data_IF_950933129051
#
_entry.id   IF_950933129051
#
_cell.length_a   1.000
_cell.length_b   1.000
_cell.length_c   1.000
_cell.angle_alpha   90.00
_cell.angle_beta   90.00
_cell.angle_gamma   90.00
#
_symmetry.space_group_name_H-M   'P 1'
#
loop_
_entity.id
_entity.type
_entity.pdbx_description
1 polymer ?
#
# COMPACT_ATOMS: atom_id res chain seq x y z
N UNK A 1 -10.61 15.39 -4.05
CA UNK A 1 -9.69 15.74 -2.84
C UNK A 1 -8.16 15.68 -2.92
N UNK A 2 -7.33 16.05 -1.60
CA UNK A 2 -6.20 15.36 -1.66
C UNK A 2 -6.21 14.70 -0.48
N UNK A 3 -5.10 13.50 -0.58
CA UNK A 3 -4.90 12.59 1.11
C UNK A 3 -3.65 12.75 1.06
N UNK A 4 -2.99 13.12 2.03
CA UNK A 4 -1.56 13.11 2.49
C UNK A 4 -1.26 12.92 4.18
N UNK A 5 -0.02 12.81 4.43
CA UNK A 5 0.90 12.29 5.45
C UNK A 5 0.97 13.93 6.07
N UNK A 6 1.03 13.73 7.46
CA UNK A 6 1.64 14.76 8.63
C UNK A 6 1.90 14.22 10.00
N UNK A 7 2.73 14.80 10.31
CA UNK A 7 3.23 14.76 11.83
C UNK A 7 2.71 15.85 12.51
N UNK A 8 1.97 16.47 12.49
CA UNK A 8 2.03 17.48 13.12
C UNK A 8 0.81 17.17 14.75
N UNK A 9 1.00 15.66 14.86
CA UNK A 9 0.08 15.43 16.09
C UNK A 9 1.02 14.56 16.79
N UNK A 10 2.49 14.33 16.35
CA UNK A 10 3.08 13.46 17.38
C UNK A 10 3.72 12.56 16.82
N UNK A 11 2.90 11.77 15.78
CA UNK A 11 3.01 10.28 14.28
C UNK A 11 2.51 10.86 13.19
N UNK A 12 2.70 10.14 12.18
CA UNK A 12 2.34 10.38 10.53
C UNK A 12 1.11 10.00 10.63
N UNK A 13 0.41 11.00 10.17
CA UNK A 13 -1.24 10.65 10.11
C UNK A 13 -1.84 10.57 8.78
N UNK A 14 -3.11 10.35 8.40
CA UNK A 14 -3.46 10.49 6.91
C UNK A 14 -4.57 11.78 7.14
N UNK A 15 -4.19 12.67 6.70
CA UNK A 15 -4.99 13.64 6.39
C UNK A 15 -5.62 13.94 5.04
N UNK A 16 -7.03 14.49 4.89
CA UNK A 16 -7.60 14.72 3.85
C UNK A 16 -7.46 16.46 3.35
N UNK A 17 -7.70 16.58 2.36
CA UNK A 17 -7.75 18.22 1.93
C UNK A 17 -8.31 18.37 0.74
N UNK A 18 -9.24 19.76 0.44
CA UNK A 18 -10.08 20.68 -0.72
C UNK A 18 -8.37 20.75 -1.66
N UNK A 19 -8.37 20.86 -2.93
CA UNK A 19 -7.65 20.94 -3.88
C UNK A 19 -6.52 22.13 -3.64
N UNK A 20 -8.05 23.14 -2.55
CA UNK A 20 -7.51 24.75 -2.42
C UNK A 20 -6.66 24.92 -1.01
N UNK A 21 -6.20 23.50 -0.35
CA UNK A 21 -6.02 23.45 0.89
C UNK A 21 -6.49 23.33 2.24
N UNK A 22 -7.86 23.92 1.64
CA UNK A 22 -8.73 24.17 2.81
C UNK A 22 -9.58 22.49 3.48
N UNK A 23 -10.37 22.77 4.52
CA UNK A 23 -11.19 21.80 4.86
C UNK A 23 -10.12 20.76 5.49
N UNK A 24 -8.91 21.08 5.78
CA UNK A 24 -8.32 19.68 6.43
C UNK A 24 -8.84 19.19 7.44
N UNK A 25 -8.83 17.79 7.01
CA UNK A 25 -9.77 16.50 8.79
C UNK A 25 -8.52 15.48 8.39
N UNK A 26 -8.34 14.97 9.50
CA UNK A 26 -7.80 13.82 10.06
C UNK A 26 -8.52 12.99 10.00
N UNK A 27 -7.85 11.61 9.34
CA UNK A 27 -8.88 10.34 8.80
C UNK A 27 -8.13 9.30 9.94
N UNK A 28 -6.93 9.43 10.63
CA UNK A 28 -5.73 8.08 11.39
C UNK A 28 -5.75 8.85 12.58
N UNK A 29 -6.21 8.20 13.67
CA UNK A 29 -5.55 8.82 14.97
C UNK A 29 -5.05 7.17 15.72
N UNK A 30 -4.16 6.86 15.70
CA UNK A 30 -3.44 5.83 16.21
C UNK A 30 -2.16 6.03 16.72
N UNK A 31 -1.76 5.15 17.65
CA UNK A 31 -0.18 5.16 18.09
C UNK A 31 0.67 5.30 17.27
N UNK A 32 0.29 4.69 16.00
CA UNK A 32 1.39 4.19 14.95
C UNK A 32 1.70 4.83 14.09
N UNK A 33 2.42 4.84 13.10
CA UNK A 33 3.14 5.81 11.84
C UNK A 33 1.99 5.09 10.73
N UNK A 34 1.17 6.11 10.50
CA UNK A 34 0.25 6.20 8.44
C UNK A 34 1.33 6.59 7.98
N UNK A 35 1.22 6.29 6.40
CA UNK A 35 2.48 6.80 5.60
C UNK A 35 1.51 6.12 3.39
N UNK A 36 2.24 6.89 2.81
CA UNK A 36 2.14 7.01 1.84
C UNK A 36 0.42 6.65 1.03
N UNK A 37 -0.42 7.28 1.24
CA UNK A 37 -1.81 7.44 1.21
C UNK A 37 -1.91 7.49 -0.38
N UNK A 38 -2.81 6.52 -0.81
CA UNK A 38 -3.22 6.72 -2.31
C UNK A 38 -4.69 6.46 -2.20
N UNK A 39 -5.72 7.76 -3.20
CA UNK A 39 -6.93 7.38 -3.63
C UNK A 39 -7.21 6.25 -4.38
N UNK A 40 -8.24 5.47 -4.55
CA UNK A 40 -8.90 4.57 -5.17
C UNK A 40 -9.18 5.64 -6.63
N UNK A 41 -9.63 5.29 -7.43
CA UNK A 41 -9.85 5.79 -8.81
C UNK A 41 -11.42 6.66 -8.63
N UNK A 42 -12.45 5.92 -8.05
CA UNK A 42 -13.81 6.68 -7.64
C UNK A 42 -13.86 7.83 -6.73
N UNK A 43 -12.68 7.73 -5.98
CA UNK A 43 -12.52 8.37 -5.19
C UNK A 43 -13.32 8.04 -3.30
N UNK A 44 -13.58 6.69 -3.48
CA UNK A 44 -14.23 6.08 -2.35
C UNK A 44 -13.62 5.43 -1.17
N UNK A 45 -12.28 5.33 -1.92
CA UNK A 45 -11.73 4.55 -0.63
C UNK A 45 -10.24 5.01 -1.16
N UNK A 46 -9.26 5.13 0.55
CA UNK A 46 -7.94 5.17 0.54
C UNK A 46 -7.19 3.93 0.90
N UNK A 47 -6.00 3.60 -0.12
CA UNK A 47 -4.88 2.73 0.97
C UNK A 47 -4.03 3.32 1.15
N UNK A 48 -3.53 3.08 2.20
CA UNK A 48 -2.27 3.50 3.03
C UNK A 48 -1.40 2.44 3.74
N UNK A 49 -0.37 2.86 4.15
CA UNK A 49 0.86 1.70 4.88
C UNK A 49 0.40 2.32 6.34
N UNK A 50 0.81 1.45 7.66
CA UNK A 50 0.67 1.34 8.67
C UNK A 50 0.86 0.21 9.37
N UNK A 51 1.64 0.84 10.59
CA UNK A 51 2.10 0.11 11.73
C UNK A 51 1.47 -1.03 12.77
N UNK A 52 0.32 -0.80 12.63
CA UNK A 52 -0.68 -0.81 13.76
C UNK A 52 -0.65 -2.44 13.90
N UNK A 53 -0.12 -3.14 13.39
CA UNK A 53 -0.90 -4.36 13.67
C UNK A 53 0.64 -5.50 14.37
N UNK A 54 1.88 -4.97 14.09
CA UNK A 54 2.96 -5.63 14.94
C UNK A 54 4.51 -4.98 14.40
N UNK A 55 4.56 -3.95 15.58
CA UNK A 55 5.99 -3.66 16.10
C UNK A 55 6.63 -2.07 15.02
N UNK A 56 6.93 -1.16 15.79
CA UNK A 56 7.90 -0.39 14.78
C UNK A 56 8.66 -0.38 13.54
N UNK A 57 8.76 -1.79 13.27
CA UNK A 57 9.40 -2.43 12.20
C UNK A 57 8.81 -2.88 10.83
N UNK A 58 7.35 -3.15 11.28
CA UNK A 58 6.41 -4.07 10.31
C UNK A 58 5.16 -3.45 9.91
N UNK A 59 5.45 -2.05 8.80
CA UNK A 59 4.12 -1.53 8.30
C UNK A 59 3.47 -3.08 7.22
N UNK A 60 1.78 -2.70 7.14
CA UNK A 60 1.11 -3.43 6.47
C UNK A 60 0.19 -2.46 5.13
N UNK A 61 -0.27 -3.12 4.81
CA UNK A 61 -0.89 -1.94 3.36
C UNK A 61 -2.86 -2.32 4.10
N UNK A 62 -3.19 -1.30 4.21
CA UNK A 62 -4.31 -1.20 5.00
C UNK A 62 -5.24 -0.23 3.28
N UNK A 63 -6.30 -0.57 3.60
CA UNK A 63 -7.57 0.35 2.54
C UNK A 63 -8.55 0.66 3.14
N UNK A 64 -8.92 2.26 3.74
CA UNK A 64 -10.67 2.47 3.99
C UNK A 64 -11.43 3.52 3.01
N UNK A 65 -12.16 3.50 4.01
CA UNK A 65 -13.58 4.28 3.34
C UNK A 65 -12.87 5.96 2.99
N UNK A 66 -13.51 6.33 1.95
CA UNK A 66 -12.79 8.38 2.03
C UNK A 66 -12.74 8.98 3.38
N UNK A 67 -14.05 8.37 4.09
CA UNK A 67 -14.59 9.29 5.48
C UNK A 67 -13.85 8.80 6.73
N UNK A 68 -12.72 7.43 6.03
CA UNK A 68 -12.30 7.25 7.59
C UNK A 68 -13.21 6.17 8.38
N UNK A 69 -14.36 5.74 7.78
CA UNK A 69 -15.73 4.76 8.68
C UNK A 69 -15.35 3.49 8.57
N UNK A 70 -14.47 3.02 7.62
CA UNK A 70 -13.98 1.59 7.46
C UNK A 70 -12.95 1.08 7.22
N UNK A 71 -11.77 0.13 8.14
CA UNK A 71 -10.71 -0.44 7.03
C UNK A 71 -11.18 -1.91 6.52
N UNK A 72 -10.82 -2.18 5.23
CA UNK A 72 -11.05 -3.32 4.98
C UNK A 72 -9.44 -4.16 4.28
N UNK A 73 -9.06 -4.96 4.80
CA UNK A 73 -7.70 -5.75 4.65
C UNK A 73 -6.72 -5.44 5.11
N UNK A 74 -5.97 -6.33 4.94
CA UNK A 74 -4.67 -6.49 5.79
C UNK A 74 -3.62 -7.63 4.99
N UNK A 75 -3.27 -7.14 4.21
CA UNK A 75 -2.21 -8.35 3.41
C UNK A 75 -1.22 -9.18 4.36
N UNK A 76 -1.22 -10.47 4.91
CA UNK A 76 -1.24 -11.11 5.54
C UNK A 76 -0.63 -12.11 4.58
N UNK A 77 0.41 -12.72 4.33
CA UNK A 77 0.49 -14.07 2.59
C UNK A 77 0.31 -15.35 2.89
N UNK A 78 0.00 -15.57 4.88
CA UNK A 78 0.05 -16.40 5.22
C UNK A 78 -1.17 -17.24 5.90
N UNK A 79 -2.01 -16.22 6.07
CA UNK A 79 -3.00 -16.78 7.10
C UNK A 79 -4.56 -15.58 6.42
N UNK A 80 -4.99 -16.55 6.77
CA UNK A 80 -6.38 -15.85 5.88
C UNK A 80 -6.75 -15.09 7.51
N UNK A 81 -6.34 -13.73 7.61
CA UNK A 81 -7.42 -13.19 8.90
C UNK A 81 -7.95 -12.05 8.37
N UNK A 82 -9.32 -12.24 8.28
CA UNK A 82 -9.93 -10.96 7.90
C UNK A 82 -10.44 -9.76 9.34
N UNK A 83 -9.49 -9.13 9.63
CA UNK A 83 -10.11 -8.37 10.42
C UNK A 83 -10.85 -7.15 9.80
N UNK A 84 -12.44 -6.82 10.48
CA UNK A 84 -12.84 -5.88 10.30
C UNK A 84 -12.77 -4.87 11.36
N UNK A 85 -12.17 -3.50 11.05
CA UNK A 85 -11.78 -2.88 12.08
C UNK A 85 -12.35 -1.26 11.80
N UNK A 86 -12.30 -0.44 12.39
CA UNK A 86 -12.75 0.98 12.35
C UNK A 86 -11.68 1.68 12.09
N UNK A 87 -11.45 2.87 11.42
CA UNK A 87 -10.38 3.91 10.97
C UNK A 87 -9.60 4.34 12.34
N UNK A 88 -10.50 4.08 13.37
CA UNK A 88 -9.60 4.67 15.11
C UNK A 88 -8.92 3.59 15.68
N UNK A 89 -9.17 2.71 15.12
CA UNK A 89 -8.17 1.38 15.38
C UNK A 89 -8.18 0.35 16.76
N UNK A 90 -9.53 0.74 17.04
CA UNK A 90 -10.36 0.29 18.85
C UNK A 90 -10.75 -0.93 18.40
N UNK A 91 -10.33 -1.81 19.56
CA UNK A 91 -10.51 -3.69 19.66
C UNK A 91 -9.93 -4.22 18.52
N UNK A 92 -8.46 -4.60 18.02
CA UNK A 92 -8.23 -5.79 17.51
C UNK A 92 -8.00 -6.66 18.12
N UNK A 93 -8.86 -7.71 17.13
CA UNK A 93 -8.85 -9.56 18.02
C UNK A 93 -7.32 -10.10 17.39
N UNK A 94 -6.30 -9.74 17.25
CA UNK A 94 -5.19 -10.68 16.77
C UNK A 94 -5.47 -12.58 17.09
N UNK A 95 -5.33 -13.13 16.17
CA UNK A 95 -5.95 -14.81 16.43
C UNK A 95 -4.47 -15.47 15.33
N UNK A 96 -3.58 -15.31 14.77
CA UNK A 96 -2.58 -15.60 14.59
C UNK A 96 -1.12 -14.68 14.40
N UNK A 97 -0.27 -14.86 14.43
CA UNK A 97 1.36 -14.47 14.67
C UNK A 97 2.31 -14.99 13.58
N UNK A 98 2.75 -14.27 12.88
CA UNK A 98 3.94 -14.38 12.08
C UNK A 98 4.66 -13.39 11.72
N UNK A 99 5.41 -13.08 12.17
CA UNK A 99 6.20 -11.48 12.19
C UNK A 99 7.67 -11.27 11.24
N UNK A 100 7.62 -11.56 9.93
CA UNK A 100 9.03 -11.25 9.39
C UNK A 100 8.31 -10.31 8.19
N UNK A 101 7.57 -10.12 7.27
CA UNK A 101 7.64 -9.69 5.99
C UNK A 101 6.93 -7.98 6.27
N UNK A 102 7.22 -7.14 5.76
CA UNK A 102 6.39 -5.77 5.27
C UNK A 102 6.21 -5.63 3.78
N UNK A 103 4.77 -5.30 3.83
CA UNK A 103 3.70 -4.34 2.41
C UNK A 103 4.11 -2.69 2.84
N UNK A 104 4.40 -2.40 1.76
CA UNK A 104 4.53 -0.74 1.72
C UNK A 104 3.93 -0.58 0.37
N UNK A 105 3.60 0.88 0.42
CA UNK A 105 4.15 1.69 -1.09
C UNK A 105 2.49 1.24 -2.15
N UNK A 106 1.51 1.12 -1.42
CA UNK A 106 0.16 0.73 -2.26
C UNK A 106 0.36 1.50 -3.27
N UNK A 107 -0.10 1.20 -4.98
CA UNK A 107 -0.68 2.15 -6.30
C UNK A 107 -1.82 1.22 -6.67
N UNK A 108 -3.36 1.76 -6.78
CA UNK A 108 -4.21 1.20 -7.29
C UNK A 108 -3.86 1.82 -8.89
N UNK A 109 -4.17 0.58 -9.40
CA UNK A 109 -4.82 0.94 -11.00
C UNK A 109 -5.63 1.83 -11.14
N UNK A 110 -5.50 2.30 -12.09
CA UNK A 110 -6.65 3.78 -12.35
C UNK A 110 -8.00 2.99 -12.74
N UNK A 111 -8.19 2.15 -13.04
CA UNK A 111 -9.30 1.04 -13.24
C UNK A 111 -10.14 0.73 -12.34
N UNK A 112 -8.83 0.82 -10.85
CA UNK A 112 -9.70 0.42 -9.82
C UNK A 112 -9.75 -1.40 -9.58
N UNK A 113 -9.27 -1.83 -10.40
CA UNK A 113 -9.42 -3.56 -10.28
C UNK A 113 -8.00 -3.95 -9.22
N UNK A 114 -7.36 -3.74 -9.69
CA UNK A 114 -5.78 -3.86 -9.12
C UNK A 114 -5.20 -2.87 -8.30
N UNK A 115 -4.21 -3.52 -7.29
CA UNK A 115 -3.25 -2.64 -6.55
C UNK A 115 -2.09 -3.41 -6.34
N UNK A 116 -1.11 -2.45 -6.73
CA UNK A 116 0.38 -3.18 -6.76
C UNK A 116 1.06 -2.43 -5.53
N UNK A 117 2.14 -3.16 -5.05
CA UNK A 117 2.64 -2.72 -3.53
C UNK A 117 4.02 -3.27 -3.25
N UNK A 118 4.59 -2.68 -2.96
CA UNK A 118 6.21 -3.69 -2.49
C UNK A 118 6.16 -4.60 -1.11
N UNK A 119 6.93 -5.69 -1.33
CA UNK A 119 6.72 -6.55 -0.41
C UNK A 119 7.87 -6.63 -0.31
N UNK A 120 8.45 -7.74 0.93
CA UNK A 120 9.39 -8.34 1.45
C UNK A 120 9.34 -9.74 1.80
N UNK A 121 8.18 -10.29 1.30
CA UNK A 121 8.12 -11.89 2.10
C UNK A 121 8.62 -12.95 1.20
N UNK A 122 9.36 -12.65 0.58
CA UNK A 122 10.18 -13.41 -0.23
C UNK A 122 11.88 -13.61 -0.03
N UNK A 123 12.20 -12.48 1.01
CA UNK A 123 13.28 -12.13 1.56
C UNK A 123 14.01 -11.03 0.66
N UNK A 124 13.16 -10.37 -0.28
CA UNK A 124 14.33 -8.93 -0.50
C UNK A 124 12.72 -8.43 -1.02
N UNK A 125 12.57 -6.82 -0.95
CA UNK A 125 11.89 -6.32 -2.11
C UNK A 125 11.63 -6.44 -3.11
N UNK A 126 9.89 -7.04 -3.48
CA UNK A 126 9.37 -6.95 -4.91
C UNK A 126 8.09 -6.43 -5.20
N UNK A 127 7.85 -6.32 -6.44
CA UNK A 127 6.36 -5.79 -6.76
C UNK A 127 5.82 -6.87 -6.74
N UNK A 128 4.40 -6.43 -5.64
CA UNK A 128 3.50 -7.63 -5.93
C UNK A 128 2.20 -6.94 -6.71
N UNK A 129 1.44 -7.79 -7.38
CA UNK A 129 -0.25 -7.25 -7.36
C UNK A 129 -0.94 -8.29 -6.92
N UNK A 130 -2.13 -7.64 -6.56
CA UNK A 130 -3.25 -8.09 -5.62
C UNK A 130 -4.78 -7.56 -6.68
N UNK A 131 -5.99 -8.13 -6.72
CA UNK A 131 -7.28 -7.91 -6.66
C UNK A 131 -7.58 -6.72 -6.12
N UNK A 132 -8.41 -5.72 -6.33
CA UNK A 132 -9.17 -5.04 -5.66
C UNK A 132 -9.62 -5.08 -4.19
N UNK A 133 -9.98 -6.27 -4.24
CA UNK A 133 -10.92 -7.17 -2.87
C UNK A 133 -9.51 -7.98 -2.35
N UNK A 134 -8.43 -7.37 -2.76
CA UNK A 134 -6.95 -8.21 -2.09
C UNK A 134 -6.89 -9.74 -2.49
N UNK A 135 -7.66 -10.45 -3.11
CA UNK A 135 -7.65 -11.62 -3.62
C UNK A 135 -6.34 -11.47 -4.69
N UNK A 136 -6.03 -13.21 -5.26
CA UNK A 136 -5.22 -13.31 -6.27
C UNK A 136 -3.66 -12.19 -6.17
N UNK A 137 -2.95 -12.41 -5.40
CA UNK A 137 -1.71 -12.28 -5.37
C UNK A 137 -0.81 -12.59 -5.90
N UNK A 138 0.19 -11.80 -6.65
CA UNK A 138 1.23 -12.19 -6.57
C UNK A 138 2.71 -11.63 -7.13
N UNK A 139 3.19 -12.10 -7.26
CA UNK A 139 5.08 -11.36 -7.20
C UNK A 139 5.16 -11.16 -8.77
N UNK A 140 5.71 -10.10 -9.49
CA UNK A 140 5.36 -9.81 -10.82
C UNK A 140 7.14 -9.46 -11.17
N UNK A 141 7.73 -8.85 -10.24
CA UNK A 141 9.50 -8.81 -10.33
C UNK A 141 10.15 -10.22 -10.42
N UNK A 142 9.95 -10.82 -9.56
CA UNK A 142 11.20 -12.14 -8.95
C UNK A 142 12.36 -11.97 -9.18
N UNK A 143 12.83 -11.60 -8.54
CA UNK A 143 14.87 -10.59 -9.06
C UNK A 143 15.40 -10.63 -7.37
N UNK A 144 16.18 -11.07 -7.55
CA UNK A 144 17.46 -11.13 -6.89
C UNK A 144 17.39 -9.95 -6.18
N UNK A 145 17.72 -8.59 -6.71
CA UNK A 145 17.50 -7.37 -6.17
C UNK A 145 16.79 -7.08 -5.96
N UNK A 146 16.36 -5.75 -5.24
CA UNK A 146 15.09 -5.16 -4.72
C UNK A 146 14.83 -4.22 -5.67
N UNK A 147 13.41 -3.95 -5.39
CA UNK A 147 12.18 -3.99 -6.33
C UNK A 147 11.31 -3.02 -5.35
N UNK A 148 10.99 -1.72 -6.16
CA UNK A 148 10.21 -1.08 -4.93
C UNK A 148 9.33 0.13 -5.30
N UNK A 149 8.31 0.95 -5.24
CA UNK A 149 7.43 1.90 -5.29
C UNK A 149 6.92 1.73 -6.90
N UNK A 150 5.98 1.18 -7.10
CA UNK A 150 5.30 0.54 -8.14
C UNK A 150 4.70 1.88 -8.42
N UNK A 151 4.16 2.35 -10.02
CA UNK A 151 3.04 2.98 -10.50
C UNK A 151 2.68 3.00 -12.09
N UNK A 152 1.24 2.85 -11.89
CA UNK A 152 0.29 2.61 -13.04
C UNK A 152 0.60 3.05 -14.22
N UNK A 153 0.59 2.84 -15.14
CA UNK A 153 0.06 3.73 -16.61
C UNK A 153 -1.41 4.25 -16.14
N UNK A 154 -1.74 5.20 -16.85
CA UNK A 154 -2.63 6.12 -16.97
C UNK A 154 -4.15 4.89 -17.54
N UNK A 155 -3.68 3.76 -18.61
CA UNK A 155 -4.11 3.07 -19.13
C UNK A 155 -4.60 1.55 -18.25
N UNK A 156 -3.84 1.69 -17.60
CA UNK A 156 -3.89 0.10 -16.10
C UNK A 156 -3.06 -1.02 -17.01
N UNK A 157 -2.25 -0.57 -17.94
CA UNK A 157 -1.72 -1.88 -18.89
C UNK A 157 -0.50 -1.94 -18.60
N UNK A 158 0.52 -0.93 -18.00
CA UNK A 158 2.04 -1.06 -17.78
C UNK A 158 2.23 -0.27 -16.04
N UNK A 159 3.14 -1.20 -15.26
CA UNK A 159 3.98 -0.70 -14.19
C UNK A 159 4.97 -0.01 -14.36
N UNK A 160 5.41 1.16 -13.74
CA UNK A 160 6.61 1.53 -13.73
C UNK A 160 7.24 1.47 -12.09
N UNK A 161 8.71 1.20 -12.17
CA UNK A 161 9.05 0.73 -10.75
C UNK A 161 10.33 0.99 -10.76
N UNK A 162 11.04 1.63 -9.61
CA UNK A 162 12.63 1.37 -9.03
C UNK A 162 12.82 -0.20 -8.97
N UNK A 163 14.15 -0.29 -9.30
CA UNK A 163 15.16 -1.72 -9.30
C UNK A 163 16.37 -1.22 -9.21
N UNK A 164 16.70 -1.94 -8.61
CA UNK A 164 18.53 -2.20 -8.12
C UNK A 164 19.34 -2.73 -9.03
N UNK A 165 18.67 -3.71 -10.17
CA UNK A 165 18.75 -4.96 -10.86
C UNK A 165 20.36 -4.68 -11.64
N UNK A 166 20.76 -3.22 -11.55
CA UNK A 166 21.95 -2.68 -12.65
C UNK A 166 22.86 -2.78 -11.71
N UNK A 167 23.06 -2.43 -10.14
CA UNK A 167 24.06 -2.20 -9.52
C UNK A 167 23.68 -0.88 -8.70
N UNK A 168 22.48 -0.29 -9.64
CA UNK A 168 22.29 1.27 -9.03
C UNK A 168 20.83 1.17 -8.95
N UNK A 169 20.12 2.27 -8.44
CA UNK A 169 18.92 2.43 -8.47
C UNK A 169 18.63 3.14 -9.73
N UNK A 170 17.52 2.23 -10.86
CA UNK A 170 17.07 2.79 -11.82
C UNK A 170 15.63 2.36 -12.30
N UNK A 171 15.05 3.27 -13.45
CA UNK A 171 13.08 3.06 -13.26
C UNK A 171 13.51 1.53 -14.31
N UNK A 172 12.31 0.89 -13.99
CA UNK A 172 11.91 -0.04 -14.95
C UNK A 172 11.12 -0.18 -15.38
N UNK A 173 10.20 -0.29 -16.76
CA UNK A 173 8.76 -0.45 -16.80
C UNK A 173 8.36 -1.76 -17.34
N UNK A 174 7.69 -2.28 -17.10
CA UNK A 174 7.03 -3.36 -17.60
C UNK A 174 5.32 -3.63 -17.51
N UNK A 175 4.50 -4.96 -18.64
CA UNK A 175 3.57 -4.58 -18.72
C UNK A 175 2.31 -5.12 -17.02
N UNK A 176 1.24 -4.83 -16.89
CA UNK A 176 0.62 -4.96 -15.85
C UNK A 176 0.83 -6.64 -15.40
N UNK A 177 1.27 -7.24 -16.34
CA UNK A 177 1.00 -8.97 -15.82
C UNK A 177 2.62 -9.12 -15.68
N UNK A 178 3.76 -8.56 -15.27
CA UNK A 178 4.81 -8.60 -15.06
C UNK A 178 5.96 -9.45 -16.29
N UNK A 179 4.90 -9.06 -17.26
CA UNK A 179 6.37 -9.43 -18.65
C UNK A 179 6.87 -8.16 -19.13
N UNK A 180 7.74 -7.87 -19.84
CA UNK A 180 8.34 -7.53 -20.83
C UNK A 180 9.16 -6.31 -20.19
N UNK A 181 9.54 -6.82 -18.58
CA UNK A 181 10.41 -5.88 -17.88
C UNK A 181 11.23 -5.06 -18.98
N UNK A 182 11.90 -4.08 -18.53
CA UNK A 182 12.80 -3.42 -19.32
C UNK A 182 13.32 -1.94 -18.99
N UNK A 183 14.86 -1.61 -18.49
CA UNK A 183 14.97 -0.47 -18.40
C UNK A 183 14.58 0.95 -19.06
N UNK A 184 13.81 2.02 -18.32
CA UNK A 184 13.77 3.19 -18.66
C UNK A 184 14.93 4.17 -19.01
#
# INVERSE_FOLDING_TARGET
LIAFRSNRDCNHEIYTMNVDGSGQTRLTNDPSEDDTPAWSPDGKQIAFTSGRDGSREESEVYVMDADGSKIAYHSKPLLFAIFLMNATGSDPVNLTDVRTSTDVHPAWSPDGAKIAFTSTRDGNSEIYVMNADGTGVVNLTNHPETDFFPSWSADSKKLAFVSQRDGNREIYVMNADGSKQTRL
#
